data_IF_262173389046
#
_entry.id   IF_262173389046
#
_cell.length_a   1.000
_cell.length_b   1.000
_cell.length_c   1.000
_cell.angle_alpha   90.00
_cell.angle_beta   90.00
_cell.angle_gamma   90.00
#
_symmetry.space_group_name_H-M   'P 1'
#
loop_
_entity.id
_entity.type
_entity.pdbx_description
1 polymer ?
#
# COMPACT_ATOMS: atom_id res chain seq x y z
N UNK A 1 17.66 49.43 -29.90
CA UNK A 1 17.56 49.28 -28.15
C UNK A 1 18.54 47.68 -27.94
N UNK A 2 19.25 47.67 -27.80
CA UNK A 2 19.72 46.26 -27.09
C UNK A 2 19.28 45.75 -25.80
N UNK A 3 18.22 44.89 -25.95
CA UNK A 3 18.15 44.04 -24.88
C UNK A 3 19.14 43.13 -23.84
N UNK A 4 19.70 43.26 -22.85
CA UNK A 4 20.56 42.76 -22.04
C UNK A 4 20.02 41.66 -21.65
N UNK A 5 20.21 39.94 -22.25
CA UNK A 5 20.10 38.47 -21.94
C UNK A 5 21.05 38.84 -21.01
N UNK A 6 19.50 38.57 -19.72
CA UNK A 6 20.06 37.68 -17.97
C UNK A 6 20.12 36.13 -18.59
N UNK A 7 21.25 35.63 -19.04
CA UNK A 7 21.84 34.28 -18.52
C UNK A 7 22.61 34.98 -18.57
N UNK A 8 22.97 35.13 -17.28
CA UNK A 8 24.73 35.25 -16.71
C UNK A 8 24.55 34.03 -15.36
N UNK A 9 25.81 33.72 -15.51
CA UNK A 9 26.24 32.32 -14.68
C UNK A 9 25.84 32.51 -13.07
N UNK A 10 25.64 33.50 -12.39
CA UNK A 10 24.68 34.15 -11.13
C UNK A 10 23.95 33.95 -11.39
N UNK A 11 22.91 33.83 -12.76
CA UNK A 11 21.33 33.56 -12.35
C UNK A 11 20.99 32.11 -12.13
N UNK A 12 22.00 30.99 -13.02
CA UNK A 12 22.49 29.77 -12.76
C UNK A 12 22.69 29.17 -11.37
N UNK A 13 23.99 30.01 -10.63
CA UNK A 13 24.06 29.28 -9.88
C UNK A 13 23.14 29.48 -8.17
N UNK A 14 22.25 30.88 -8.53
CA UNK A 14 20.97 31.00 -7.67
C UNK A 14 19.79 30.20 -7.57
N UNK A 15 19.90 29.58 -8.94
CA UNK A 15 18.77 28.49 -9.68
C UNK A 15 18.96 27.07 -9.03
N UNK A 16 20.48 26.73 -9.20
CA UNK A 16 20.90 25.36 -8.19
C UNK A 16 20.62 25.61 -7.04
N UNK A 17 20.84 26.78 -6.06
CA UNK A 17 20.79 27.23 -4.89
C UNK A 17 19.63 26.77 -4.25
N UNK A 18 18.61 27.42 -5.48
CA UNK A 18 16.79 27.14 -4.64
C UNK A 18 16.84 25.71 -4.76
N UNK A 19 16.79 25.40 -5.84
CA UNK A 19 16.63 23.68 -6.35
C UNK A 19 17.12 22.95 -5.20
N UNK A 20 18.57 23.08 -5.17
CA UNK A 20 18.93 22.12 -3.38
C UNK A 20 18.19 22.19 -2.72
N UNK A 21 17.95 23.52 -2.26
CA UNK A 21 17.09 23.72 -0.60
C UNK A 21 15.62 23.06 -1.17
N UNK A 22 14.90 23.40 -2.20
CA UNK A 22 13.80 22.36 -2.43
C UNK A 22 14.14 21.26 -2.03
N UNK A 23 15.20 20.23 -2.55
CA UNK A 23 15.42 18.96 -2.73
C UNK A 23 15.33 18.47 -0.95
N UNK A 24 16.17 18.73 -0.03
CA UNK A 24 15.99 19.14 1.13
C UNK A 24 15.25 18.38 1.68
N UNK A 25 13.87 19.89 1.19
CA UNK A 25 13.14 20.22 2.00
C UNK A 25 11.59 19.23 1.52
N UNK A 26 11.86 18.23 0.35
CA UNK A 26 10.54 17.53 -0.75
C UNK A 26 10.59 16.28 -0.09
N UNK A 27 11.43 16.01 1.49
CA UNK A 27 11.79 14.69 2.02
C UNK A 27 10.59 14.90 2.94
N UNK A 28 9.50 13.93 3.47
CA UNK A 28 8.05 14.35 4.37
C UNK A 28 8.74 13.66 5.90
N UNK A 29 8.08 12.56 6.03
CA UNK A 29 8.39 11.40 7.31
C UNK A 29 8.61 10.42 6.59
N UNK A 30 9.62 9.06 6.14
CA UNK A 30 9.97 8.50 5.01
C UNK A 30 9.34 7.08 5.84
N UNK A 31 9.42 6.85 7.00
CA UNK A 31 9.14 5.82 8.11
C UNK A 31 7.78 5.92 8.50
N UNK A 32 7.46 6.91 8.66
CA UNK A 32 5.66 7.05 9.39
C UNK A 32 4.79 6.49 8.03
N UNK A 33 5.21 7.52 6.67
CA UNK A 33 4.84 6.85 5.28
C UNK A 33 4.91 5.09 4.96
N UNK A 34 5.49 4.64 5.34
CA UNK A 34 6.23 3.28 5.20
C UNK A 34 4.97 2.61 5.96
N UNK A 35 5.19 2.45 7.26
CA UNK A 35 4.44 1.81 8.41
C UNK A 35 2.85 2.19 8.08
N UNK A 36 2.62 3.29 7.66
CA UNK A 36 0.77 3.62 7.28
C UNK A 36 0.31 2.89 5.64
N UNK A 37 1.42 3.12 5.17
CA UNK A 37 1.17 1.91 3.75
C UNK A 37 0.98 0.51 3.89
N UNK A 38 1.82 -0.07 4.55
CA UNK A 38 2.11 -1.23 5.04
C UNK A 38 0.37 -1.50 5.80
N UNK A 39 0.06 -0.77 7.01
CA UNK A 39 -1.22 -0.90 7.40
C UNK A 39 -1.95 -0.58 6.19
N UNK A 40 -1.97 0.07 5.76
CA UNK A 40 -3.27 0.16 4.56
C UNK A 40 -3.16 -1.13 3.64
N UNK A 41 -2.01 -1.84 3.38
CA UNK A 41 -1.98 -2.90 2.87
C UNK A 41 -2.53 -3.94 3.08
N UNK A 42 -2.44 -4.21 4.57
CA UNK A 42 -3.27 -5.27 5.17
C UNK A 42 -4.78 -5.17 5.38
N UNK A 43 -5.19 -4.02 5.44
CA UNK A 43 -6.31 -3.48 5.36
C UNK A 43 -7.19 -3.90 3.90
N UNK A 44 -6.51 -3.74 3.05
CA UNK A 44 -7.19 -4.02 2.15
C UNK A 44 -6.97 -5.46 1.77
N UNK A 45 -5.97 -6.10 1.42
CA UNK A 45 -5.70 -7.64 1.78
C UNK A 45 -6.84 -8.45 2.63
N UNK A 46 -7.17 -7.80 3.59
CA UNK A 46 -8.42 -8.27 4.57
C UNK A 46 -9.91 -8.26 3.99
N UNK A 47 -9.45 -7.05 3.20
CA UNK A 47 -11.13 -6.76 2.65
C UNK A 47 -11.30 -8.04 1.36
N UNK A 48 -9.93 -8.12 0.81
CA UNK A 48 -10.09 -9.17 -0.52
C UNK A 48 -11.02 -10.31 0.08
N UNK A 49 -10.25 -11.47 1.24
CA UNK A 49 -10.09 -12.39 1.78
C UNK A 49 -11.80 -12.20 2.18
N UNK A 50 -12.20 -11.03 2.82
CA UNK A 50 -13.87 -10.76 3.46
C UNK A 50 -14.55 -10.77 2.26
N UNK A 51 -13.95 -10.66 0.88
CA UNK A 51 -14.90 -10.76 -0.51
C UNK A 51 -15.18 -12.18 -1.01
N UNK A 52 -14.14 -12.80 -0.55
CA UNK A 52 -13.74 -14.39 -0.69
C UNK A 52 -15.00 -14.80 -0.27
N UNK A 53 -14.55 -14.77 0.90
CA UNK A 53 -15.70 -15.20 2.09
C UNK A 53 -16.86 -14.91 1.80
N UNK A 54 -17.29 -14.02 1.47
CA UNK A 54 -18.76 -13.54 0.93
C UNK A 54 -19.16 -14.38 -0.42
N UNK A 55 -17.83 -14.47 -1.32
CA UNK A 55 -18.16 -15.52 -2.79
C UNK A 55 -18.43 -17.02 -1.93
N UNK A 56 -17.26 -17.40 -1.57
CA UNK A 56 -17.60 -18.88 -0.98
C UNK A 56 -18.97 -19.20 -0.83
N UNK A 57 -19.83 -17.99 0.35
CA UNK A 57 -21.34 -17.92 0.97
C UNK A 57 -22.16 -17.68 -0.41
N UNK A 58 -21.90 -17.43 -0.97
CA UNK A 58 -23.19 -17.26 -2.36
C UNK A 58 -22.94 -18.50 -3.07
N UNK A 59 -21.77 -19.32 -3.20
CA UNK A 59 -21.49 -20.85 -4.20
C UNK A 59 -22.03 -21.47 -3.18
N UNK A 60 -21.88 -21.96 -2.06
CA UNK A 60 -21.67 -23.08 -1.20
C UNK A 60 -22.66 -22.81 0.00
N UNK A 61 -23.63 -21.42 0.07
CA UNK A 61 -24.27 -21.24 0.63
C UNK A 61 -24.09 -21.18 2.92
N UNK A 62 -22.59 -21.66 2.99
CA UNK A 62 -21.94 -21.72 4.00
C UNK A 62 -20.89 -20.81 4.01
N UNK A 63 -20.05 -20.48 5.68
CA UNK A 63 -19.22 -20.18 5.50
C UNK A 63 -17.48 -21.30 5.34
N UNK A 64 -16.65 -20.43 5.03
CA UNK A 64 -15.54 -21.51 4.92
C UNK A 64 -14.87 -21.84 6.33
N UNK A 65 -14.62 -23.20 6.64
CA UNK A 65 -14.01 -23.25 7.85
C UNK A 65 -13.11 -23.35 8.51
N UNK A 66 -12.02 -22.77 7.39
CA UNK A 66 -10.54 -22.43 7.32
C UNK A 66 -10.46 -21.34 6.17
N UNK A 67 -9.29 -20.12 6.28
CA UNK A 67 -9.17 -19.42 4.78
C UNK A 67 -8.11 -20.25 4.31
N UNK A 68 -7.96 -21.75 4.37
CA UNK A 68 -7.40 -22.28 3.37
C UNK A 68 -8.07 -23.18 2.31
N UNK A 69 -9.35 -22.91 2.73
CA UNK A 69 -10.69 -23.57 1.66
C UNK A 69 -11.04 -22.38 0.52
N UNK A 70 -10.89 -21.33 0.33
CA UNK A 70 -11.17 -20.26 0.11
C UNK A 70 -9.27 -20.44 -1.43
N UNK A 71 -8.08 -20.79 -0.49
CA UNK A 71 -7.35 -20.96 -1.79
C UNK A 71 -7.60 -22.09 -2.64
N UNK A 72 -8.23 -22.93 -1.85
CA UNK A 72 -8.32 -24.50 -2.97
C UNK A 72 -9.75 -24.02 -3.97
N UNK A 73 -10.73 -23.16 -2.99
CA UNK A 73 -12.18 -23.08 -3.70
C UNK A 73 -12.25 -21.60 -4.53
N UNK A 74 -11.53 -20.54 -4.30
CA UNK A 74 -11.97 -19.60 -4.75
C UNK A 74 -10.27 -19.15 -5.41
N UNK A 75 -9.57 -19.84 -6.12
CA UNK A 75 -7.99 -19.10 -6.28
C UNK A 75 -7.69 -17.76 -5.83
N UNK A 76 -7.28 -17.84 -4.59
CA UNK A 76 -6.90 -16.94 -3.63
C UNK A 76 -5.45 -17.76 -3.29
N UNK A 77 -4.20 -16.56 -3.49
CA UNK A 77 -2.48 -17.65 -3.84
C UNK A 77 -2.24 -17.40 -2.01
N UNK A 78 -1.92 -18.45 -1.62
CA UNK A 78 -1.65 -18.76 -0.13
C UNK A 78 -0.78 -17.71 0.49
N UNK A 79 0.43 -16.53 -0.54
CA UNK A 79 0.93 -15.06 0.14
C UNK A 79 -0.09 -14.65 0.73
N UNK A 80 -1.49 -14.46 0.25
CA UNK A 80 -2.93 -13.92 0.37
C UNK A 80 -3.26 -13.69 1.77
N UNK A 81 -2.78 -15.29 2.39
CA UNK A 81 -3.26 -15.22 4.16
C UNK A 81 -2.01 -14.54 5.22
N UNK A 82 -1.12 -14.00 4.47
CA UNK A 82 -0.22 -13.48 5.59
C UNK A 82 -0.14 -12.19 4.76
N UNK A 83 0.16 -11.30 6.25
CA UNK A 83 -0.10 -9.59 6.38
C UNK A 83 1.70 -9.27 7.12
N UNK A 84 2.45 -9.13 6.51
CA UNK A 84 4.14 -8.14 6.88
C UNK A 84 4.48 -10.22 7.17
N UNK A 85 4.37 -10.81 6.66
CA UNK A 85 4.42 -12.26 7.11
C UNK A 85 4.20 -12.94 8.33
N UNK A 86 2.96 -12.17 8.49
CA UNK A 86 1.36 -12.88 10.33
C UNK A 86 0.87 -13.34 9.19
N UNK A 87 0.39 -14.60 9.67
CA UNK A 87 -0.60 -14.74 9.46
C UNK A 87 -2.50 -14.11 9.56
N UNK A 88 -3.16 -14.13 8.51
CA UNK A 88 -4.19 -13.20 9.44
C UNK A 88 -5.01 -14.66 9.58
N UNK A 89 -5.94 -13.88 10.80
CA UNK A 89 -6.47 -14.66 11.78
C UNK A 89 -8.02 -14.54 11.21
N UNK A 90 -8.75 -15.93 11.55
CA UNK A 90 -10.37 -15.65 11.15
C UNK A 90 -11.12 -16.03 12.01
N UNK A 91 -12.01 -14.92 12.64
CA UNK A 91 -12.73 -15.29 13.42
C UNK A 91 -14.03 -14.50 13.10
N UNK A 92 -15.07 -15.05 14.07
CA UNK A 92 -16.54 -14.92 13.62
C UNK A 92 -16.63 -14.46 12.12
N UNK A 93 -16.99 -15.55 10.70
CA UNK A 93 -16.58 -15.41 9.51
C UNK A 93 -16.10 -14.39 9.22
N UNK A 94 -14.66 -13.37 9.90
CA UNK A 94 -14.36 -12.54 9.23
C UNK A 94 -12.91 -12.64 9.22
N UNK A 95 -12.21 -12.59 8.19
CA UNK A 95 -10.75 -11.71 8.08
C UNK A 95 -9.95 -10.86 9.47
N UNK A 96 -9.38 -10.84 9.69
CA UNK A 96 -8.76 -9.43 10.89
C UNK A 96 -7.15 -9.94 10.65
N UNK A 97 -6.46 -8.38 10.80
CA UNK A 97 -5.18 -8.35 10.65
C UNK A 97 -4.72 -8.83 11.87
N UNK A 98 -3.51 -9.42 11.25
CA UNK A 98 -2.90 -10.14 12.71
C UNK A 98 -2.50 -9.46 13.84
#
# INVERSE_FOLDING_TARGET
>A
MKQKQAFTLIEMIIVIIIMSYFLLTSIPNLTHILNLAASKTCEGQVNVINAAILQYKMEYLSYPSTLHELVTHESLEEAQLYCDGKPIRYENNQAKTP
#
